data_IF_446986609081
#
_entry.id   IF_446986609081
#
_cell.length_a   1.000
_cell.length_b   1.000
_cell.length_c   1.000
_cell.angle_alpha   90.00
_cell.angle_beta   90.00
_cell.angle_gamma   90.00
#
_symmetry.space_group_name_H-M   'P 1'
#
loop_
_entity.id
_entity.type
_entity.pdbx_description
1 polymer ?
#
# COMPACT_ATOMS: atom_id res chain seq x y z
N UNK A 1 -7.16 4.79 -10.71
CA UNK A 1 -6.47 5.88 -10.44
C UNK A 1 -6.28 7.46 -11.60
N UNK A 2 -6.14 7.01 -12.68
CA UNK A 2 -5.76 8.53 -13.47
C UNK A 2 -6.79 8.40 -14.68
N UNK A 3 -7.76 7.33 -14.82
CA UNK A 3 -8.75 6.88 -16.02
C UNK A 3 -9.47 8.27 -16.13
N UNK A 4 -9.67 9.15 -15.60
CA UNK A 4 -11.12 10.39 -15.54
C UNK A 4 -10.43 11.11 -16.63
N UNK A 5 -9.04 10.93 -16.65
CA UNK A 5 -8.25 12.16 -17.61
C UNK A 5 -8.18 11.60 -18.87
N UNK A 6 -8.55 10.50 -19.08
CA UNK A 6 -8.35 9.30 -20.78
C UNK A 6 -9.15 10.55 -22.09
N UNK A 7 -10.05 11.24 -21.80
CA UNK A 7 -11.02 12.11 -22.03
C UNK A 7 -10.30 13.60 -21.87
N UNK A 8 -9.13 14.35 -21.16
CA UNK A 8 -8.89 15.41 -21.39
C UNK A 8 -7.44 15.23 -21.60
N UNK A 9 -7.00 15.41 -23.17
CA UNK A 9 -5.88 15.03 -23.12
C UNK A 9 -5.05 16.73 -23.21
N UNK A 10 -3.93 15.87 -22.12
CA UNK A 10 -2.74 16.22 -22.28
C UNK A 10 -1.56 15.72 -22.58
N UNK A 11 -0.56 15.61 -23.42
CA UNK A 11 0.00 14.51 -23.44
C UNK A 11 1.22 14.17 -22.24
N UNK A 12 1.23 15.67 -21.41
CA UNK A 12 1.98 15.61 -20.19
C UNK A 12 1.37 14.58 -18.65
N UNK A 13 0.20 14.57 -18.84
CA UNK A 13 -0.24 13.86 -17.51
C UNK A 13 -0.42 12.52 -17.80
N UNK A 14 -0.22 11.93 -19.41
CA UNK A 14 0.40 10.55 -19.16
C UNK A 14 1.72 10.21 -18.97
N UNK A 15 2.28 11.03 -18.94
CA UNK A 15 3.65 11.03 -19.18
C UNK A 15 4.26 10.70 -17.68
N UNK A 16 3.54 11.49 -16.77
CA UNK A 16 3.82 11.58 -15.16
C UNK A 16 3.22 10.23 -14.60
N UNK A 17 4.81 9.88 -13.81
CA UNK A 17 4.95 8.69 -12.86
C UNK A 17 5.02 9.22 -11.47
N UNK A 18 3.86 8.41 -10.87
CA UNK A 18 3.44 9.10 -9.50
C UNK A 18 3.68 7.72 -8.94
N UNK A 19 4.17 8.29 -7.44
CA UNK A 19 4.25 7.14 -6.33
C UNK A 19 4.32 7.65 -4.79
N UNK A 20 3.78 6.59 -4.08
CA UNK A 20 4.35 7.13 -2.56
C UNK A 20 4.49 5.75 -1.50
N UNK A 21 4.81 5.97 -0.24
CA UNK A 21 5.24 4.55 0.71
C UNK A 21 4.24 4.99 1.41
N UNK A 22 3.67 3.12 1.76
CA UNK A 22 2.63 2.69 2.57
C UNK A 22 3.25 1.55 3.16
N UNK A 23 3.12 1.41 4.68
CA UNK A 23 2.46 0.59 5.64
C UNK A 23 1.80 -0.37 5.40
N UNK A 24 2.60 -1.72 4.92
CA UNK A 24 1.66 -2.78 4.36
C UNK A 24 1.61 -3.51 6.19
N UNK A 25 0.91 -3.99 6.37
CA UNK A 25 0.24 -5.09 7.55
C UNK A 25 0.26 -6.27 7.19
N UNK A 26 1.14 -7.16 7.86
CA UNK A 26 0.62 -8.55 7.96
C UNK A 26 -0.89 -8.64 8.52
N UNK A 27 -1.06 -8.30 9.41
CA UNK A 27 -2.58 -8.72 10.36
C UNK A 27 -3.22 -6.91 9.73
N UNK A 28 -4.59 -6.61 9.67
CA UNK A 28 -5.62 -5.55 9.91
C UNK A 28 -6.47 -6.14 11.15
N UNK A 29 -6.79 -5.70 12.11
CA UNK A 29 -7.62 -6.18 12.78
C UNK A 29 -9.09 -5.38 12.63
N UNK A 30 -9.97 -6.77 12.85
CA UNK A 30 -11.30 -6.29 12.60
C UNK A 30 -11.93 -5.01 13.29
N UNK A 31 -12.52 -3.76 12.72
CA UNK A 31 -13.08 -2.66 13.35
C UNK A 31 -14.26 -3.41 14.67
N UNK A 32 -14.02 -2.21 15.22
CA UNK A 32 -15.48 -2.93 16.37
C UNK A 32 -16.79 -2.85 15.26
N UNK A 33 -17.02 -2.57 14.27
CA UNK A 33 -18.26 -2.51 13.27
C UNK A 33 -18.28 -3.74 12.32
N UNK A 34 -16.81 -4.50 11.82
CA UNK A 34 -16.59 -5.63 11.28
C UNK A 34 -16.61 -6.85 12.30
N UNK A 35 -16.97 -6.89 13.56
CA UNK A 35 -16.68 -7.67 14.60
C UNK A 35 -17.90 -8.00 15.23
N UNK A 36 -18.90 -7.10 14.73
CA UNK A 36 -20.21 -7.49 15.33
C UNK A 36 -21.31 -8.73 14.93
N UNK A 37 -21.44 -9.36 16.31
CA UNK A 37 -21.71 -10.85 16.01
C UNK A 37 -23.12 -10.74 16.69
N UNK A 38 -24.19 -12.03 15.76
CA UNK A 38 -25.15 -12.13 16.81
C UNK A 38 -25.13 -13.08 17.66
N UNK A 39 -25.87 -13.15 18.54
CA UNK A 39 -25.57 -13.52 19.90
C UNK A 39 -26.88 -13.93 20.23
N UNK A 40 -27.49 -14.88 21.57
CA UNK A 40 -28.40 -14.92 22.36
C UNK A 40 -28.75 -14.60 22.76
N UNK A 41 -29.82 -14.01 23.48
CA UNK A 41 -30.08 -12.70 24.95
C UNK A 41 -29.52 -13.29 26.09
N UNK A 42 -29.24 -14.50 26.24
CA UNK A 42 -28.62 -14.87 28.01
C UNK A 42 -27.06 -15.09 27.21
N UNK A 43 -26.73 -15.16 26.35
CA UNK A 43 -25.28 -15.50 25.82
C UNK A 43 -24.41 -14.40 26.26
N UNK A 44 -23.04 -14.88 26.67
CA UNK A 44 -21.92 -14.24 26.88
C UNK A 44 -21.01 -13.37 25.95
N UNK A 45 -20.87 -12.06 25.98
CA UNK A 45 -20.20 -11.04 24.32
C UNK A 45 -19.37 -12.17 23.84
N UNK A 46 -18.85 -12.58 23.11
CA UNK A 46 -18.06 -13.06 22.26
C UNK A 46 -16.74 -12.67 22.57
N UNK A 47 -15.84 -13.29 23.02
CA UNK A 47 -14.56 -12.87 23.48
C UNK A 47 -13.34 -13.11 22.25
N UNK A 48 -13.27 -12.09 21.61
CA UNK A 48 -12.45 -12.10 20.41
C UNK A 48 -10.99 -11.21 20.89
N UNK A 49 -10.04 -12.52 20.47
CA UNK A 49 -8.10 -12.11 20.31
C UNK A 49 -7.76 -11.14 19.71
N UNK A 50 -7.81 -10.00 20.07
CA UNK A 50 -7.22 -8.92 19.41
C UNK A 50 -5.58 -8.46 19.21
N UNK A 51 -5.21 -9.29 17.87
CA UNK A 51 -3.30 -8.53 17.64
C UNK A 51 -3.22 -7.50 17.97
N UNK A 52 -2.47 -6.52 18.16
CA UNK A 52 -1.91 -5.55 17.81
C UNK A 52 -1.77 -5.41 16.58
N UNK A 53 -1.76 -4.59 15.39
CA UNK A 53 -1.27 -4.04 14.00
C UNK A 53 0.11 -4.30 14.08
N UNK A 54 1.20 -4.03 15.08
CA UNK A 54 2.35 -3.87 15.08
C UNK A 54 3.11 -5.29 14.66
N UNK A 55 2.70 -6.41 15.05
CA UNK A 55 3.08 -7.69 15.17
C UNK A 55 3.63 -7.62 13.97
N UNK A 56 3.46 -7.49 12.29
CA UNK A 56 4.37 -7.66 11.56
C UNK A 56 3.40 -6.28 10.71
N UNK A 57 4.70 -5.50 9.85
CA UNK A 57 4.46 -4.42 9.07
C UNK A 57 5.82 -4.23 8.37
N UNK A 58 5.43 -4.14 6.68
CA UNK A 58 6.14 -3.61 5.71
C UNK A 58 6.26 -2.87 5.11
N UNK A 59 7.49 -1.56 4.98
CA UNK A 59 6.95 -0.58 4.18
C UNK A 59 7.31 -0.95 3.07
N UNK A 60 6.15 -0.18 1.68
CA UNK A 60 6.24 -0.26 0.32
C UNK A 60 6.38 0.96 -0.39
N UNK A 61 7.02 0.95 -1.25
CA UNK A 61 7.32 2.61 -2.01
C UNK A 61 6.52 1.58 -3.51
N UNK A 62 5.44 2.29 -3.88
CA UNK A 62 4.22 2.13 -4.97
C UNK A 62 4.42 3.33 -6.16
N UNK A 63 4.31 2.64 -7.49
CA UNK A 63 4.55 3.75 -8.45
C UNK A 63 3.05 3.24 -9.74
N UNK A 64 3.02 4.24 -9.81
CA UNK A 64 1.81 3.98 -10.99
C UNK A 64 1.72 5.36 -12.00
N UNK A 65 0.90 4.76 -13.27
CA UNK A 65 1.03 5.74 -14.44
C UNK A 65 -0.10 5.60 -14.78
N UNK A 66 -0.68 6.74 -15.84
CA UNK A 66 -2.11 6.85 -15.93
C UNK A 66 -2.84 5.60 -16.37
N UNK A 67 -1.60 4.70 -17.18
CA UNK A 67 -1.97 3.16 -17.66
C UNK A 67 -2.17 2.33 -16.73
N UNK A 68 -1.49 2.60 -15.64
CA UNK A 68 -1.61 1.41 -14.30
C UNK A 68 -0.52 1.42 -13.39
N UNK A 69 -0.36 0.08 -13.06
CA UNK A 69 0.59 0.17 -12.12
C UNK A 69 2.06 -0.09 -12.93
N UNK A 70 3.43 0.29 -12.38
CA UNK A 70 4.55 0.05 -12.44
C UNK A 70 4.95 -0.89 -11.58
N UNK A 71 5.80 -0.24 -10.54
CA UNK A 71 6.44 -0.88 -9.87
C UNK A 71 6.06 -1.05 -8.27
N UNK A 72 6.57 -2.04 -7.25
CA UNK A 72 6.39 -1.76 -5.77
C UNK A 72 7.45 -2.46 -5.43
N UNK A 73 8.24 -1.75 -4.57
CA UNK A 73 9.46 -1.85 -4.04
C UNK A 73 9.87 -2.18 -2.32
N UNK A 74 9.84 -3.14 -1.86
CA UNK A 74 9.51 -3.57 -0.74
C UNK A 74 11.06 -2.99 0.58
N UNK A 75 10.49 -2.18 1.39
CA UNK A 75 11.63 -2.05 1.89
C UNK A 75 12.16 -2.75 3.51
N UNK A 76 13.25 -4.03 2.93
CA UNK A 76 13.65 -5.18 3.77
C UNK A 76 13.76 -4.05 5.23
N UNK A 77 13.85 -5.82 6.06
CA UNK A 77 13.65 -5.52 7.50
C UNK A 77 13.42 -4.16 8.37
N UNK A 78 12.25 -4.02 8.59
CA UNK A 78 11.58 -3.25 9.43
C UNK A 78 12.28 -1.45 9.45
N UNK A 79 13.02 -1.09 8.56
CA UNK A 79 14.21 0.06 8.06
C UNK A 79 13.13 1.42 7.53
N UNK A 80 13.74 2.63 8.09
CA UNK A 80 12.88 4.06 7.41
C UNK A 80 13.44 4.02 6.32
N UNK A 81 12.30 4.43 5.64
CA UNK A 81 12.84 5.32 4.02
C UNK A 81 13.64 6.04 4.46
N UNK A 82 15.31 5.89 3.57
CA UNK A 82 16.52 6.73 3.94
C UNK A 82 16.98 6.95 2.55
N UNK A 83 17.08 8.55 2.43
CA UNK A 83 17.72 8.91 0.69
C UNK A 83 18.46 7.78 0.21
N UNK A 84 19.33 7.26 0.74
CA UNK A 84 19.96 6.00 0.30
C UNK A 84 19.75 4.98 -0.55
N UNK A 85 18.78 4.55 0.68
CA UNK A 85 17.72 3.38 -0.42
C UNK A 85 17.08 3.75 -1.23
N UNK A 86 16.35 4.89 -1.35
CA UNK A 86 15.42 5.59 -2.27
C UNK A 86 16.62 5.95 -3.60
N UNK A 87 17.64 6.15 -3.51
CA UNK A 87 18.74 6.32 -4.67
C UNK A 87 19.22 4.86 -5.07
N UNK A 88 19.77 3.98 -4.52
CA UNK A 88 20.76 3.09 -4.61
C UNK A 88 19.70 1.69 -4.71
N UNK A 89 18.67 1.58 -4.67
CA UNK A 89 17.31 0.44 -4.57
C UNK A 89 15.99 0.83 -5.26
N UNK A 90 15.71 1.82 -4.42
CA UNK A 90 14.07 2.06 -4.97
C UNK A 90 13.80 2.50 -6.70
N UNK A 91 14.53 3.63 -6.69
CA UNK A 91 14.57 4.17 -7.78
C UNK A 91 14.65 3.57 -9.29
N UNK A 92 16.26 2.72 -9.07
CA UNK A 92 16.52 1.78 -10.09
C UNK A 92 15.60 0.69 -10.59
N UNK A 93 14.80 0.24 -10.00
CA UNK A 93 14.04 -0.71 -9.94
C UNK A 93 12.85 -0.64 -10.99
N UNK A 94 12.62 0.90 -10.45
CA UNK A 94 11.34 1.82 -11.02
C UNK A 94 11.75 2.39 -12.57
N UNK A 95 12.86 2.82 -12.21
CA UNK A 95 13.20 3.17 -13.60
C UNK A 95 13.77 2.01 -14.76
N UNK A 96 14.04 0.93 -14.56
CA UNK A 96 14.24 -0.48 -15.33
C UNK A 96 12.78 -0.40 -15.57
N UNK A 97 11.91 -1.07 -15.09
CA UNK A 97 10.45 -0.90 -14.74
C UNK A 97 9.64 -0.40 -16.13
N UNK A 98 9.84 0.86 -15.83
CA UNK A 98 10.04 1.99 -17.09
C UNK A 98 10.77 2.13 -18.56
N UNK A 99 11.57 1.06 -18.52
CA UNK A 99 12.07 1.49 -19.97
C UNK A 99 11.99 -0.31 -20.46
N UNK A 100 11.55 -0.82 -19.69
CA UNK A 100 10.94 -2.21 -20.33
C UNK A 100 9.28 -2.18 -21.13
#
# INVERSE_FOLDING_TARGET
MLKGFATGSSRAVSEILTGDETWIYHYDPETRRMSKEWVEEDAPPPTKVRRARSVGKQMWAIFFRSSGFVEAVALEDRKTVTADWYTTVCLPKVITAIES
#
